data_IF_640673544240
#
_entry.id   IF_640673544240
#
_cell.length_a   1.000
_cell.length_b   1.000
_cell.length_c   1.000
_cell.angle_alpha   90.00
_cell.angle_beta   90.00
_cell.angle_gamma   90.00
#
_symmetry.space_group_name_H-M   'P 1'
#
loop_
_entity.id
_entity.type
_entity.pdbx_description
1 polymer ?
#
# COMPACT_ATOMS: atom_id res chain seq x y z
N UNK A 1 -20.69 1.74 -1.34
CA UNK A 1 -22.23 2.19 -0.55
C UNK A 1 -21.75 1.44 0.74
N UNK A 2 -22.32 0.32 0.91
CA UNK A 2 -23.33 -0.80 1.74
C UNK A 2 -21.98 -0.57 2.98
N UNK A 3 -20.47 -0.37 3.23
CA UNK A 3 -19.58 -0.61 4.14
C UNK A 3 -20.01 0.83 4.80
N UNK A 4 -20.05 1.67 4.26
CA UNK A 4 -20.58 3.02 4.78
C UNK A 4 -22.01 2.89 5.37
N UNK A 5 -22.86 2.55 4.79
CA UNK A 5 -24.31 2.44 5.48
C UNK A 5 -24.01 2.18 6.99
N UNK A 6 -23.19 0.27 6.71
CA UNK A 6 -22.84 -0.52 7.70
C UNK A 6 -22.47 0.53 9.16
N UNK A 7 -21.26 1.67 8.62
CA UNK A 7 -20.57 2.36 9.13
C UNK A 7 -21.57 3.67 9.77
N UNK A 8 -22.75 3.49 9.49
CA UNK A 8 -23.46 4.46 10.26
C UNK A 8 -24.26 5.51 9.33
N UNK A 9 -23.63 5.28 7.73
CA UNK A 9 -24.05 6.94 7.39
C UNK A 9 -25.28 6.36 6.35
N UNK A 10 -26.19 7.48 5.84
CA UNK A 10 -27.48 7.68 5.47
C UNK A 10 -26.64 6.70 3.82
N UNK A 11 -27.62 6.01 3.35
CA UNK A 11 -27.39 5.38 2.31
C UNK A 11 -27.91 6.71 0.67
N UNK A 12 -28.58 7.80 1.03
CA UNK A 12 -28.77 8.46 -0.17
C UNK A 12 -27.27 9.62 -0.34
N UNK A 13 -26.89 9.97 0.70
CA UNK A 13 -25.76 10.75 1.07
C UNK A 13 -24.26 9.29 0.69
N UNK A 14 -24.40 8.04 1.35
CA UNK A 14 -23.58 7.23 0.70
C UNK A 14 -23.42 6.95 -0.45
N UNK A 15 -24.40 7.09 -1.36
CA UNK A 15 -24.56 6.76 -2.81
C UNK A 15 -23.27 7.55 -3.29
N UNK A 16 -23.83 9.12 -2.94
CA UNK A 16 -23.73 10.32 -3.62
C UNK A 16 -21.85 10.30 -3.46
N UNK A 17 -21.75 10.49 -2.15
CA UNK A 17 -20.52 10.55 -1.78
C UNK A 17 -19.48 9.49 -2.13
N UNK A 18 -19.74 8.48 -2.28
CA UNK A 18 -18.87 7.17 -2.42
C UNK A 18 -18.79 6.98 -3.70
N UNK A 19 -20.18 7.23 -4.91
CA UNK A 19 -19.44 7.58 -5.98
C UNK A 19 -19.05 9.11 -6.65
N UNK A 20 -18.77 9.85 -5.61
CA UNK A 20 -17.56 11.02 -5.91
C UNK A 20 -16.21 10.64 -5.58
N UNK A 21 -16.33 10.26 -4.36
CA UNK A 21 -14.81 9.03 -4.05
C UNK A 21 -14.52 7.99 -4.88
N UNK A 22 -14.89 7.45 -5.08
CA UNK A 22 -14.78 6.35 -6.81
C UNK A 22 -14.31 7.22 -7.89
N UNK A 23 -15.02 8.17 -8.31
CA UNK A 23 -14.65 8.82 -9.46
C UNK A 23 -13.08 9.59 -9.25
N UNK A 24 -13.41 10.21 -7.94
CA UNK A 24 -11.70 10.59 -7.81
C UNK A 24 -10.77 9.70 -7.43
N UNK A 25 -10.53 8.39 -7.01
CA UNK A 25 -9.79 6.92 -7.58
C UNK A 25 -9.50 6.87 -8.61
N UNK A 26 -10.39 6.87 -9.41
CA UNK A 26 -10.28 6.82 -11.05
C UNK A 26 -9.39 7.54 -11.44
N UNK A 27 -9.77 8.98 -11.51
CA UNK A 27 -8.91 9.85 -11.55
C UNK A 27 -7.35 9.93 -11.18
N UNK A 28 -6.92 9.61 -10.06
CA UNK A 28 -5.99 9.18 -9.09
C UNK A 28 -4.90 8.24 -10.08
N UNK A 29 -6.49 7.09 -10.26
CA UNK A 29 -5.08 5.71 -11.57
C UNK A 29 -5.19 6.19 -12.40
N UNK A 30 -5.45 6.85 -13.25
CA UNK A 30 -5.18 7.88 -14.50
C UNK A 30 -4.13 8.12 -14.62
N UNK A 31 -3.70 8.68 -13.33
CA UNK A 31 -1.72 9.60 -13.01
C UNK A 31 -0.95 8.52 -13.09
N UNK A 32 -1.37 7.27 -12.49
CA UNK A 32 0.02 6.30 -12.24
C UNK A 32 0.43 5.43 -13.59
N UNK A 33 1.57 5.66 -12.96
CA UNK A 33 2.44 4.81 -14.42
C UNK A 33 1.74 3.48 -14.24
N UNK A 34 2.00 3.37 -15.82
CA UNK A 34 1.84 1.25 -16.24
C UNK A 34 3.05 0.64 -14.96
N UNK A 35 2.44 -0.52 -15.06
CA UNK A 35 3.06 -1.78 -14.06
C UNK A 35 4.75 -1.89 -15.50
N UNK A 36 4.77 -1.64 -16.61
CA UNK A 36 5.74 -1.92 -17.47
C UNK A 36 6.79 -0.61 -17.10
N UNK A 37 6.60 0.41 -17.53
CA UNK A 37 7.06 1.12 -16.89
C UNK A 37 7.72 1.78 -15.65
N UNK A 38 7.24 0.90 -14.99
CA UNK A 38 7.49 0.96 -13.35
C UNK A 38 9.08 -0.39 -12.91
N UNK A 39 9.12 -1.04 -14.03
CA UNK A 39 10.42 -1.70 -14.50
C UNK A 39 11.21 -0.99 -13.91
N UNK A 40 11.53 0.04 -14.92
CA UNK A 40 12.85 0.71 -14.88
C UNK A 40 13.52 1.45 -13.45
N UNK A 41 14.21 0.96 -12.85
CA UNK A 41 14.44 1.72 -12.02
C UNK A 41 15.25 3.04 -11.67
N UNK A 42 16.29 3.07 -12.85
CA UNK A 42 16.55 4.37 -13.01
C UNK A 42 15.52 5.40 -13.38
N UNK A 43 14.72 5.03 -14.35
CA UNK A 43 13.48 5.89 -14.30
C UNK A 43 13.16 6.44 -12.98
N UNK A 44 12.55 5.52 -12.53
CA UNK A 44 12.34 6.08 -10.95
C UNK A 44 13.03 6.30 -9.58
N UNK A 45 14.45 6.84 -9.97
CA UNK A 45 15.28 7.28 -9.14
C UNK A 45 15.36 9.28 -9.53
N UNK A 46 14.46 9.99 -9.17
CA UNK A 46 14.37 11.14 -9.23
C UNK A 46 14.36 11.72 -7.96
N UNK A 47 15.84 11.76 -7.73
CA UNK A 47 16.29 12.48 -6.00
C UNK A 47 16.06 14.62 -6.48
N UNK A 48 15.55 14.80 -5.10
CA UNK A 48 15.45 16.29 -5.40
C UNK A 48 15.39 16.65 -4.05
N UNK A 49 15.88 18.27 -3.52
CA UNK A 49 15.70 18.55 -2.53
C UNK A 49 14.56 18.29 -1.58
N UNK A 50 14.12 18.38 -0.31
CA UNK A 50 12.64 18.86 0.30
C UNK A 50 12.65 19.73 -0.03
N UNK A 51 13.25 21.02 0.00
CA UNK A 51 13.04 22.12 -0.16
C UNK A 51 12.22 22.29 -1.72
N UNK A 52 12.86 21.92 -2.79
CA UNK A 52 12.30 21.19 -4.30
C UNK A 52 11.50 21.08 -4.28
N UNK A 53 10.84 20.13 -3.62
CA UNK A 53 9.64 19.19 -3.28
C UNK A 53 8.90 20.32 -2.98
N UNK A 54 8.65 20.92 -2.22
CA UNK A 54 7.92 21.72 -1.26
C UNK A 54 7.82 23.01 -2.26
N UNK A 55 8.65 23.33 -3.15
CA UNK A 55 7.95 24.04 -3.88
C UNK A 55 7.66 23.83 -5.18
N UNK A 56 7.71 23.19 -6.31
CA UNK A 56 7.22 22.42 -6.86
C UNK A 56 6.12 22.27 -6.93
N UNK A 57 5.53 21.22 -5.51
CA UNK A 57 4.49 20.61 -5.04
C UNK A 57 3.93 21.26 -3.88
N UNK A 58 2.84 22.21 -4.10
CA UNK A 58 2.29 23.07 -2.71
C UNK A 58 1.55 22.66 -1.63
N UNK A 59 0.76 21.78 -2.39
CA UNK A 59 -0.73 21.03 -1.71
C UNK A 59 -0.58 20.52 -0.88
N UNK A 60 1.02 20.37 -0.25
CA UNK A 60 0.95 19.46 1.23
C UNK A 60 2.39 19.95 1.51
N UNK A 61 1.90 20.59 3.21
CA UNK A 61 3.07 21.16 3.31
C UNK A 61 4.09 19.91 4.28
N UNK A 62 4.97 19.45 3.16
CA UNK A 62 5.83 18.21 2.91
C UNK A 62 7.21 18.13 3.78
N UNK A 63 7.68 19.78 4.50
CA UNK A 63 8.55 19.34 5.59
C UNK A 63 7.62 19.65 6.91
N UNK A 64 6.41 19.38 7.40
CA UNK A 64 5.76 19.20 8.39
C UNK A 64 5.03 17.74 8.24
N UNK A 65 4.42 17.52 7.33
CA UNK A 65 4.25 16.00 7.07
C UNK A 65 5.16 15.13 7.53
N UNK A 66 6.50 15.51 7.05
CA UNK A 66 7.77 14.59 6.90
C UNK A 66 8.05 14.30 8.48
N UNK A 67 8.15 15.34 9.30
CA UNK A 67 8.42 15.61 10.68
C UNK A 67 7.53 15.36 11.70
N UNK A 68 6.29 15.64 11.08
CA UNK A 68 5.03 14.64 11.81
C UNK A 68 4.74 13.20 11.81
N UNK A 69 5.01 12.92 10.63
CA UNK A 69 5.09 11.45 10.18
C UNK A 69 6.84 10.39 11.24
N UNK A 70 7.83 11.59 10.95
CA UNK A 70 8.36 10.15 11.46
C UNK A 70 9.05 10.64 13.08
N UNK A 71 9.37 9.63 13.95
CA UNK A 71 9.69 9.64 15.49
C UNK A 71 9.93 11.03 15.94
N UNK A 72 9.76 11.28 16.61
CA UNK A 72 10.59 12.74 17.25
C UNK A 72 11.92 13.18 17.39
N UNK A 73 12.75 12.11 17.65
CA UNK A 73 14.49 11.55 17.51
C UNK A 73 14.90 12.19 16.25
N UNK A 74 14.26 11.84 15.02
CA UNK A 74 14.33 11.69 13.56
C UNK A 74 13.56 12.89 13.13
N UNK A 75 14.63 14.13 12.77
CA UNK A 75 14.04 15.43 12.26
C UNK A 75 14.67 15.90 11.08
N UNK A 76 13.62 15.88 9.85
CA UNK A 76 14.18 16.28 8.54
C UNK A 76 14.00 17.85 8.43
N UNK A 77 15.30 18.25 7.69
CA UNK A 77 15.72 19.50 7.22
C UNK A 77 15.35 19.57 5.65
N UNK A 78 15.17 21.19 5.20
CA UNK A 78 15.13 21.24 3.72
C UNK A 78 15.99 20.84 2.92
N UNK A 79 17.14 20.57 3.37
CA UNK A 79 17.88 20.36 2.46
C UNK A 79 18.57 18.63 2.33
N UNK A 80 16.97 17.86 2.70
CA UNK A 80 17.30 16.70 3.09
C UNK A 80 16.93 16.22 1.61
N UNK A 81 17.82 15.04 0.78
CA UNK A 81 17.42 14.50 -0.11
C UNK A 81 16.50 13.34 -0.28
N UNK A 82 15.45 13.51 -0.96
CA UNK A 82 14.37 12.51 -1.21
C UNK A 82 13.98 12.42 -2.52
N UNK A 83 13.72 11.15 -2.83
CA UNK A 83 14.03 10.39 -4.01
C UNK A 83 11.94 10.11 -4.24
N UNK A 84 11.35 11.13 -5.55
CA UNK A 84 10.32 11.39 -5.77
C UNK A 84 10.30 10.28 -7.03
N UNK A 85 9.46 8.87 -6.51
CA UNK A 85 9.40 7.54 -7.54
C UNK A 85 8.69 8.30 -8.80
N UNK A 86 8.09 9.24 -9.07
CA UNK A 86 7.34 9.54 -10.06
C UNK A 86 6.67 10.88 -9.87
N UNK A 87 7.47 11.96 -10.79
CA UNK A 87 7.30 13.34 -10.64
C UNK A 87 6.13 14.08 -11.37
N UNK A 88 5.73 12.97 -12.68
CA UNK A 88 4.77 13.09 -13.46
C UNK A 88 3.19 12.76 -12.50
N UNK A 89 3.40 12.25 -12.17
CA UNK A 89 2.04 12.00 -10.95
C UNK A 89 2.14 12.61 -10.26
N UNK A 90 2.93 13.15 -9.07
CA UNK A 90 3.23 14.40 -8.93
C UNK A 90 2.47 16.21 -8.99
N UNK A 91 3.25 15.95 -9.85
CA UNK A 91 2.61 17.02 -10.98
C UNK A 91 1.19 17.51 -11.53
N UNK A 92 0.47 16.21 -11.86
CA UNK A 92 -1.03 16.24 -12.05
C UNK A 92 -1.65 16.25 -11.02
N UNK A 93 -1.24 15.75 -10.10
CA UNK A 93 -1.91 14.93 -8.13
C UNK A 93 -2.02 16.73 -7.98
N UNK A 94 -1.06 17.52 -7.90
CA UNK A 94 -1.11 18.85 -7.16
C UNK A 94 -1.86 19.58 -7.98
N UNK A 95 -2.32 20.01 -9.38
CA UNK A 95 -2.99 20.01 -10.02
C UNK A 95 -4.81 19.94 -9.71
N UNK A 96 -5.02 18.85 -10.00
CA UNK A 96 -5.69 17.58 -9.71
C UNK A 96 -6.60 17.78 -7.93
N UNK A 97 -5.40 18.28 -6.87
CA UNK A 97 -6.28 18.17 -5.25
C UNK A 97 -6.65 19.43 -4.82
N UNK A 98 -5.62 20.34 -5.97
CA UNK A 98 -6.67 22.10 -5.45
C UNK A 98 -8.02 22.08 -6.15
N UNK A 99 -7.97 21.27 -7.18
CA UNK A 99 -9.46 21.92 -7.82
C UNK A 99 -10.50 20.64 -6.97
N UNK A 100 -10.33 19.53 -6.83
CA UNK A 100 -11.13 18.60 -6.10
C UNK A 100 -11.81 18.99 -4.77
N UNK A 101 -12.89 19.04 -4.63
CA UNK A 101 -13.78 19.63 -3.15
C UNK A 101 -13.24 18.64 -2.06
N UNK A 102 -12.85 19.18 -0.83
CA UNK A 102 -12.44 18.56 0.24
C UNK A 102 -12.92 17.80 0.83
N UNK A 103 -14.07 17.88 0.66
CA UNK A 103 -15.05 16.73 1.59
C UNK A 103 -14.89 15.13 0.48
N UNK A 104 -15.02 15.57 -1.07
CA UNK A 104 -14.41 14.34 -1.32
C UNK A 104 -13.29 13.66 -1.49
N UNK A 105 -12.08 14.39 -0.79
CA UNK A 105 -10.39 14.50 -0.70
C UNK A 105 -10.40 13.53 0.57
N UNK A 106 -11.36 13.90 1.77
CA UNK A 106 -11.47 13.12 2.91
C UNK A 106 -12.66 12.04 3.07
N UNK A 107 -13.63 12.29 2.28
CA UNK A 107 -14.06 10.43 1.81
C UNK A 107 -13.59 9.48 1.56
N UNK A 108 -12.43 10.20 0.42
CA UNK A 108 -11.70 8.73 -0.21
C UNK A 108 -10.60 8.40 0.94
N UNK A 109 -9.82 9.56 1.46
CA UNK A 109 -8.92 8.46 2.24
C UNK A 109 -9.76 7.79 3.83
N UNK A 110 -11.04 8.75 4.35
CA UNK A 110 -11.54 7.37 5.20
C UNK A 110 -11.99 6.36 4.65
N UNK A 111 -12.52 6.48 3.38
CA UNK A 111 -13.07 4.88 2.45
C UNK A 111 -11.69 4.41 2.87
N UNK A 112 -10.60 4.77 2.16
CA UNK A 112 -8.76 3.62 2.23
C UNK A 112 -8.94 3.01 3.45
N UNK A 113 -9.08 4.17 4.82
CA UNK A 113 -8.85 3.58 6.12
C UNK A 113 -9.89 2.30 6.57
N UNK A 114 -11.10 2.49 6.45
CA UNK A 114 -12.39 1.89 6.08
C UNK A 114 -11.92 0.29 6.00
N UNK A 115 -11.66 0.69 4.41
CA UNK A 115 -11.15 -0.71 3.43
C UNK A 115 -10.03 -1.47 4.25
N UNK A 116 -9.07 -1.06 4.85
CA UNK A 116 -7.93 -1.43 4.89
C UNK A 116 -8.72 -2.34 6.82
N UNK A 117 -9.61 -1.62 7.20
CA UNK A 117 -9.55 -1.82 8.69
C UNK A 117 -10.82 -3.21 8.46
N UNK A 118 -11.18 -3.78 7.44
CA UNK A 118 -12.95 -4.41 7.10
C UNK A 118 -12.74 -5.40 8.21
N UNK A 119 -11.47 -6.49 7.48
CA UNK A 119 -10.87 -7.81 8.08
C UNK A 119 -11.09 -8.30 9.65
N UNK A 120 -10.91 -7.09 10.17
CA UNK A 120 -11.06 -6.80 11.72
C UNK A 120 -12.19 -6.40 12.32
N UNK A 121 -13.13 -5.74 11.80
CA UNK A 121 -14.56 -5.82 11.97
C UNK A 121 -15.46 -6.84 12.32
N UNK A 122 -16.68 -6.81 12.29
CA UNK A 122 -17.66 -7.52 12.95
C UNK A 122 -17.91 -8.88 11.31
N UNK A 123 -18.70 -9.68 11.80
CA UNK A 123 -18.91 -10.83 10.18
C UNK A 123 -19.84 -9.96 9.31
N UNK A 124 -20.88 -9.22 9.49
CA UNK A 124 -21.62 -8.19 8.03
C UNK A 124 -20.43 -7.43 7.48
N UNK A 125 -19.35 -6.68 8.40
CA UNK A 125 -18.23 -6.01 7.21
C UNK A 125 -17.42 -7.44 6.79
N UNK A 126 -17.08 -8.39 7.54
CA UNK A 126 -16.21 -9.39 6.58
C UNK A 126 -17.08 -10.17 5.56
N UNK A 127 -18.35 -10.21 5.30
CA UNK A 127 -19.19 -10.73 3.83
C UNK A 127 -19.23 -9.46 3.12
N UNK A 128 -19.41 -8.25 3.19
CA UNK A 128 -19.05 -7.44 2.44
C UNK A 128 -17.89 -7.17 1.82
N UNK A 129 -17.07 -7.34 2.10
CA UNK A 129 -15.61 -7.94 1.99
C UNK A 129 -15.59 -8.95 0.90
N UNK A 130 -15.66 -10.29 1.67
CA UNK A 130 -16.12 -11.29 0.29
C UNK A 130 -16.82 -10.98 -1.11
N UNK A 131 -18.11 -10.27 -0.68
CA UNK A 131 -18.63 -10.22 -1.74
C UNK A 131 -17.81 -9.50 -3.07
N UNK A 132 -16.95 -8.16 -2.01
CA UNK A 132 -16.23 -7.31 -3.05
C UNK A 132 -15.14 -8.23 -3.67
N UNK A 133 -14.70 -9.34 -2.93
CA UNK A 133 -13.44 -10.03 -3.41
C UNK A 133 -13.68 -11.53 -4.57
N UNK A 134 -14.85 -11.80 -4.15
CA UNK A 134 -15.58 -12.57 -5.23
C UNK A 134 -16.08 -12.18 -6.56
N UNK A 135 -16.15 -10.52 -6.47
CA UNK A 135 -16.42 -10.24 -7.72
C UNK A 135 -15.08 -9.85 -8.51
N UNK A 136 -13.84 -9.38 -7.87
CA UNK A 136 -13.05 -9.34 -8.55
C UNK A 136 -12.27 -10.67 -8.85
N UNK A 137 -11.96 -11.62 -7.83
CA UNK A 137 -11.13 -12.86 -7.97
C UNK A 137 -11.91 -14.59 -8.47
N UNK A 138 -13.41 -14.65 -8.05
CA UNK A 138 -14.43 -15.48 -8.24
C UNK A 138 -14.35 -15.82 -7.05
N UNK A 139 -13.37 -15.89 -5.89
CA UNK A 139 -13.40 -17.18 -4.67
C UNK A 139 -14.56 -17.03 -4.18
N UNK A 140 -15.73 -17.53 -4.34
CA UNK A 140 -16.66 -17.72 -2.95
C UNK A 140 -16.47 -17.74 -1.79
N UNK A 141 -15.54 -18.01 -1.26
CA UNK A 141 -15.48 -18.61 0.34
C UNK A 141 -14.04 -17.86 1.16
N UNK A 142 -14.24 -17.67 2.16
CA UNK A 142 -13.26 -16.98 3.19
C UNK A 142 -12.50 -18.13 3.75
N UNK A 143 -11.09 -17.84 3.76
CA UNK A 143 -10.51 -18.95 4.57
C UNK A 143 -10.68 -19.30 5.61
N UNK A 144 -10.48 -20.33 6.83
CA UNK A 144 -10.59 -20.80 7.81
C UNK A 144 -10.14 -19.78 8.92
N UNK A 145 -10.94 -19.16 9.76
CA UNK A 145 -10.33 -18.44 10.84
C UNK A 145 -9.36 -18.27 11.38
N UNK A 146 -8.68 -19.49 11.58
CA UNK A 146 -7.39 -19.91 12.24
C UNK A 146 -6.22 -19.85 11.23
N UNK A 147 -6.91 -19.63 9.96
CA UNK A 147 -5.45 -19.62 8.87
C UNK A 147 -5.40 -17.88 8.78
N UNK A 148 -6.66 -17.14 8.31
CA UNK A 148 -6.88 -15.78 8.08
C UNK A 148 -5.57 -15.30 9.87
N UNK A 149 -6.20 -15.90 10.74
CA UNK A 149 -5.32 -15.92 12.03
C UNK A 149 -3.67 -16.26 11.79
N UNK A 150 -3.38 -16.82 11.25
CA UNK A 150 -1.75 -17.14 11.06
C UNK A 150 -1.05 -16.36 10.51
N UNK A 151 -2.40 -15.72 8.73
CA UNK A 151 -1.26 -14.83 8.04
C UNK A 151 -1.20 -13.65 8.57
N UNK A 152 -2.06 -12.92 9.76
CA UNK A 152 -1.90 -11.67 10.19
C UNK A 152 -0.96 -11.96 11.01
N UNK A 153 -0.70 -13.13 12.19
CA UNK A 153 0.78 -13.16 12.89
C UNK A 153 2.06 -13.27 12.01
N UNK A 154 1.94 -14.34 10.78
CA UNK A 154 2.72 -14.15 9.60
C UNK A 154 3.46 -12.92 9.28
N UNK A 155 2.40 -12.45 8.74
CA UNK A 155 2.86 -10.84 8.10
C UNK A 155 3.26 -9.78 9.68
N UNK A 156 2.92 -10.07 10.61
CA UNK A 156 3.53 -9.16 11.74
C UNK A 156 4.88 -9.44 12.34
N UNK A 157 4.86 -10.84 12.49
CA UNK A 157 5.86 -11.55 13.29
C UNK A 157 7.03 -12.47 12.48
N UNK A 158 6.92 -12.44 11.32
CA UNK A 158 7.73 -12.82 10.31
C UNK A 158 8.91 -13.92 10.39
N UNK A 159 9.74 -13.13 11.66
CA UNK A 159 11.07 -13.91 11.74
C UNK A 159 11.07 -14.24 13.16
N UNK A 160 10.18 -13.99 14.09
CA UNK A 160 9.73 -15.24 15.30
C UNK A 160 8.88 -16.39 15.06
N UNK A 161 7.87 -16.20 13.67
CA UNK A 161 7.15 -17.38 13.05
C UNK A 161 8.32 -18.92 12.14
N UNK A 162 8.62 -17.92 11.79
CA UNK A 162 10.22 -18.41 11.05
C UNK A 162 11.25 -18.95 12.08
N UNK A 163 11.53 -18.60 12.80
CA UNK A 163 12.42 -19.35 13.91
C UNK A 163 11.71 -20.33 14.56
N UNK A 164 10.17 -20.33 14.73
CA UNK A 164 9.76 -21.51 15.69
C UNK A 164 9.52 -22.46 14.27
N UNK A 165 9.76 -22.07 13.09
CA UNK A 165 9.30 -23.34 12.08
C UNK A 165 10.63 -23.74 11.80
N UNK A 166 11.36 -23.51 11.83
CA UNK A 166 13.11 -23.70 11.40
C UNK A 166 13.28 -24.19 12.33
N UNK A 167 13.30 -23.90 13.37
CA UNK A 167 13.35 -25.55 14.76
C UNK A 167 12.77 -26.26 14.81
N UNK A 168 11.59 -27.03 14.40
CA UNK A 168 10.99 -27.32 14.33
C UNK A 168 10.68 -28.58 12.80
N UNK A 169 11.02 -28.19 11.96
CA UNK A 169 10.60 -28.20 10.71
C UNK A 169 12.01 -28.44 9.99
N UNK A 170 12.80 -27.57 10.04
CA UNK A 170 13.85 -27.30 8.97
C UNK A 170 14.75 -28.39 9.33
N UNK A 171 15.83 -29.34 8.61
CA UNK A 171 16.69 -29.91 9.07
C UNK A 171 17.98 -29.19 7.98
N UNK A 172 18.76 -29.58 8.87
CA UNK A 172 20.58 -28.85 8.65
C UNK A 172 20.69 -29.41 7.20
N UNK A 173 20.50 -30.17 6.92
CA UNK A 173 21.16 -31.34 5.72
C UNK A 173 20.70 -30.28 4.37
N UNK A 174 19.36 -29.74 4.84
CA UNK A 174 18.86 -29.44 3.85
C UNK A 174 19.23 -27.74 3.37
N UNK A 175 20.04 -27.48 3.95
CA UNK A 175 20.52 -26.38 4.23
C UNK A 175 22.23 -26.49 3.02
N UNK A 176 22.77 -27.04 3.58
CA UNK A 176 23.86 -27.90 2.68
C UNK A 176 23.79 -27.82 1.15
N UNK A 177 22.85 -29.01 1.06
CA UNK A 177 22.54 -29.00 -0.41
C UNK A 177 21.98 -27.87 -1.24
N UNK A 178 21.11 -26.83 -0.47
CA UNK A 178 20.76 -25.31 -1.39
C UNK A 178 21.97 -24.51 -1.02
N UNK A 179 22.95 -24.40 -0.17
CA UNK A 179 23.99 -23.60 -0.84
C UNK A 179 24.71 -24.42 -1.92
N UNK A 180 25.21 -25.54 -1.91
CA UNK A 180 25.57 -26.21 -2.98
C UNK A 180 24.96 -25.63 -4.42
N UNK A 181 23.72 -25.77 -4.76
CA UNK A 181 22.96 -25.39 -5.56
C UNK A 181 23.00 -24.28 -5.75
N UNK A 182 23.36 -23.32 -5.00
CA UNK A 182 23.48 -22.03 -5.25
C UNK A 182 24.74 -21.51 -5.74
N UNK A 183 25.85 -22.29 -5.47
CA UNK A 183 27.03 -22.50 -5.76
C UNK A 183 27.67 -22.65 -6.97
N UNK A 184 26.39 -23.68 -7.58
CA UNK A 184 26.79 -24.30 -8.91
C UNK A 184 25.93 -23.35 -9.67
N UNK A 185 24.99 -23.35 -9.60
CA UNK A 185 24.34 -22.29 -10.87
C UNK A 185 25.15 -20.62 -10.37
N UNK A 186 25.77 -20.22 -9.34
CA UNK A 186 26.51 -18.99 -9.73
C UNK A 186 28.11 -19.49 -10.64
N UNK A 187 28.18 -20.90 -10.37
CA UNK A 187 29.88 -20.87 -11.13
C UNK A 187 29.26 -21.17 -12.79
N UNK A 188 28.39 -21.83 -12.82
CA UNK A 188 27.36 -22.24 -14.36
C UNK A 188 27.20 -20.45 -14.78
N UNK A 189 26.81 -19.70 -14.19
CA UNK A 189 26.54 -18.20 -14.80
C UNK A 189 27.77 -17.37 -14.94
N UNK A 190 29.06 -17.64 -14.44
CA UNK A 190 30.21 -16.87 -14.44
C UNK A 190 31.08 -17.61 -15.27
N UNK A 191 30.75 -19.02 -15.74
CA UNK A 191 31.83 -20.07 -17.09
C UNK A 191 30.87 -19.54 -18.54
N UNK A 192 30.10 -18.26 -18.49
CA UNK A 192 29.24 -18.09 -19.70
C UNK A 192 29.69 -16.62 -20.05
#
# INVERSE_FOLDING_TARGET
>A
VELAVLLGADRGTAEKEMSAALEFERKLANFSLPREERRNVTKLYNPMTLEELQRKYQSIPWLEYFNTLLPSKVQVRSDEIIIVTVPSYLEKFEKFIAETDKRTQANYVMWRGAAASVSYLNEAARKLQLDYTTALTGKGEREPRWKECVGVVTASLANAIGSLYVRRHFKEEARSDALEMVGDIRTSFLEI
#
